data_IF_230349298460
#
_entry.id   IF_230349298460
#
_cell.length_a   1.000
_cell.length_b   1.000
_cell.length_c   1.000
_cell.angle_alpha   90.00
_cell.angle_beta   90.00
_cell.angle_gamma   90.00
#
_symmetry.space_group_name_H-M   'P 1'
#
loop_
_entity.id
_entity.type
_entity.pdbx_description
1 polymer ?
#
# COMPACT_ATOMS: atom_id res chain seq x y z
N UNK A 1 -8.56 -4.09 10.98
CA UNK A 1 -10.04 -3.58 11.77
C UNK A 1 -10.80 -2.48 11.00
N UNK A 2 -10.22 -1.56 9.99
CA UNK A 2 -11.02 -0.97 10.06
C UNK A 2 -11.62 -1.66 8.34
N UNK A 3 -11.62 -2.51 7.98
CA UNK A 3 -12.75 -2.61 7.22
C UNK A 3 -13.62 -3.50 7.42
N UNK A 4 -13.81 -3.95 8.54
CA UNK A 4 -14.72 -4.76 9.61
C UNK A 4 -15.44 -3.52 10.48
N UNK A 5 -15.18 -2.73 10.88
CA UNK A 5 -15.68 -1.70 11.24
C UNK A 5 -16.28 -0.74 11.07
N UNK A 6 -16.22 -0.16 9.17
CA UNK A 6 -17.07 0.05 8.56
C UNK A 6 -17.83 -0.70 7.11
N UNK A 7 -17.97 -1.94 7.39
CA UNK A 7 -18.21 -3.23 6.89
C UNK A 7 -20.03 -2.49 6.34
N UNK A 8 -20.78 -1.87 7.38
CA UNK A 8 -22.09 -0.74 7.30
C UNK A 8 -22.28 0.06 7.01
N UNK A 9 -21.34 0.94 6.18
CA UNK A 9 -21.56 2.22 5.48
C UNK A 9 -21.12 2.13 4.36
N UNK A 10 -21.52 2.72 3.23
CA UNK A 10 -20.54 3.14 2.08
C UNK A 10 -19.64 3.32 1.82
N UNK A 11 -18.63 2.63 2.59
CA UNK A 11 -17.04 2.82 2.21
C UNK A 11 -16.69 1.76 1.01
N UNK A 12 -15.18 2.42 0.59
CA UNK A 12 -15.03 1.88 -0.62
C UNK A 12 -13.34 1.54 0.31
N UNK A 13 -12.82 0.32 0.15
CA UNK A 13 -11.54 -0.11 -0.08
C UNK A 13 -10.79 0.12 -1.36
N UNK A 14 -9.71 0.86 -1.43
CA UNK A 14 -8.69 1.10 -2.26
C UNK A 14 -7.76 1.04 -1.90
N UNK A 15 -6.93 -0.73 -2.54
CA UNK A 15 -5.87 -0.94 -2.49
C UNK A 15 -4.72 -0.11 -3.36
N UNK A 16 -3.86 0.38 -2.96
CA UNK A 16 -2.72 1.35 -3.07
C UNK A 16 -1.93 0.55 -4.00
N UNK A 17 -1.27 -0.36 -4.98
CA UNK A 17 -0.15 -1.06 -5.53
C UNK A 17 0.91 -0.03 -5.77
N UNK A 18 2.02 -0.50 -6.09
CA UNK A 18 3.17 0.49 -6.33
C UNK A 18 4.72 -0.59 -6.23
N UNK A 19 5.27 -0.82 -7.48
CA UNK A 19 5.94 -1.94 -7.59
C UNK A 19 7.65 -1.68 -6.55
N UNK A 20 7.90 -2.78 -6.10
CA UNK A 20 8.68 -2.88 -4.75
C UNK A 20 10.05 -1.63 -5.34
N UNK A 21 10.57 -1.90 -6.79
CA UNK A 21 11.54 -0.97 -6.82
C UNK A 21 11.77 0.53 -6.97
N UNK A 22 10.63 0.97 -6.60
CA UNK A 22 9.78 2.47 -7.10
C UNK A 22 9.56 2.84 -4.82
N UNK A 23 9.12 2.04 -4.78
CA UNK A 23 8.73 1.79 -3.15
C UNK A 23 10.45 2.09 -2.57
N UNK A 24 11.35 0.74 -3.02
CA UNK A 24 12.48 1.22 -2.23
C UNK A 24 13.66 2.50 -2.57
N UNK A 25 13.35 2.68 -3.96
CA UNK A 25 13.54 4.34 -4.75
C UNK A 25 13.07 5.22 -3.64
N UNK A 26 11.95 5.24 -3.39
CA UNK A 26 11.44 6.38 -2.72
C UNK A 26 11.41 6.66 -1.35
N UNK A 27 11.72 5.18 -0.68
CA UNK A 27 12.15 5.07 0.63
C UNK A 27 13.40 5.35 1.10
N UNK A 28 14.40 5.24 0.34
CA UNK A 28 16.20 5.99 -0.37
C UNK A 28 15.74 7.61 -0.47
N UNK A 29 15.25 8.18 -0.71
CA UNK A 29 15.49 9.52 -0.99
C UNK A 29 14.72 9.95 -0.22
N UNK A 30 13.40 9.39 0.55
CA UNK A 30 12.97 10.06 1.95
C UNK A 30 14.37 9.85 3.28
N UNK A 31 15.48 10.44 3.39
CA UNK A 31 15.81 10.43 4.42
C UNK A 31 15.42 10.40 5.51
N UNK A 32 14.12 10.30 5.96
CA UNK A 32 13.54 10.27 7.46
C UNK A 32 13.33 8.75 7.99
N UNK A 33 13.41 7.40 7.14
CA UNK A 33 12.45 6.28 7.34
C UNK A 33 13.92 5.20 7.21
N UNK A 34 14.33 4.57 8.15
CA UNK A 34 14.86 2.99 8.13
C UNK A 34 14.69 1.89 6.83
N UNK A 35 15.67 1.80 6.37
CA UNK A 35 15.45 1.35 5.01
C UNK A 35 15.15 -0.37 5.16
N UNK A 36 14.71 -0.46 4.49
CA UNK A 36 14.04 -2.47 4.31
C UNK A 36 12.24 -2.68 4.48
N UNK A 37 11.65 -1.13 5.17
CA UNK A 37 10.34 -1.52 5.71
C UNK A 37 9.88 -1.99 4.36
N UNK A 38 10.17 -1.07 3.21
CA UNK A 38 8.92 -1.30 2.01
C UNK A 38 9.12 -2.75 1.91
N UNK A 39 10.03 -3.45 1.70
CA UNK A 39 10.21 -5.20 1.50
C UNK A 39 9.46 -5.74 2.64
N UNK A 40 9.80 -5.45 3.47
CA UNK A 40 9.37 -6.16 4.67
C UNK A 40 7.43 -6.25 4.67
N UNK A 41 7.01 -4.91 4.41
CA UNK A 41 5.49 -4.76 4.11
C UNK A 41 4.80 -5.33 2.93
N UNK A 42 5.47 -5.21 1.73
CA UNK A 42 4.82 -5.29 0.17
C UNK A 42 4.13 -6.28 0.06
N UNK A 43 4.80 -7.64 0.34
CA UNK A 43 3.99 -9.17 0.76
C UNK A 43 2.70 -9.34 1.76
N UNK A 44 2.91 -8.62 2.57
CA UNK A 44 1.90 -8.39 3.94
C UNK A 44 0.71 -7.75 4.23
N UNK A 45 0.89 -5.98 3.24
CA UNK A 45 0.14 -5.23 3.33
C UNK A 45 -1.14 -5.84 2.54
N UNK A 46 -1.03 -6.68 1.54
CA UNK A 46 -2.14 -6.99 0.56
C UNK A 46 -3.10 -8.43 0.31
N UNK A 47 -2.01 -8.87 1.34
CA UNK A 47 -1.98 -10.51 1.26
C UNK A 47 -3.05 -11.32 2.18
N UNK A 48 -4.27 -10.37 2.84
CA UNK A 48 -5.30 -10.07 3.40
C UNK A 48 -6.85 -9.25 3.15
N UNK A 49 -6.58 -9.00 2.10
CA UNK A 49 -7.80 -7.62 2.24
C UNK A 49 -8.05 -8.05 0.66
N UNK A 50 -9.40 -7.52 0.31
CA UNK A 50 -10.05 -7.75 -1.03
C UNK A 50 -10.19 -6.05 -0.58
N UNK A 51 -9.82 -5.69 -1.68
CA UNK A 51 -10.22 -3.97 -2.13
C UNK A 51 -11.27 -4.57 -3.41
N UNK A 52 -12.45 -3.56 -3.03
CA UNK A 52 -13.31 -2.90 -4.04
C UNK A 52 -12.97 -2.58 -5.73
N UNK A 53 -11.40 -1.46 -5.15
CA UNK A 53 -10.81 -1.03 -6.26
C UNK A 53 -9.31 -1.12 -6.14
N UNK A 54 -8.46 -1.15 -6.83
CA UNK A 54 -6.75 -1.05 -7.16
C UNK A 54 -6.37 -0.11 -7.66
N UNK A 55 -5.32 0.94 -7.50
CA UNK A 55 -4.79 1.51 -7.70
C UNK A 55 -3.23 1.37 -8.18
N UNK A 56 -2.96 1.81 -9.22
CA UNK A 56 -1.10 1.30 -9.42
C UNK A 56 -0.73 2.94 -9.31
N UNK A 57 0.13 3.00 -8.27
CA UNK A 57 0.90 4.64 -8.68
C UNK A 57 2.47 4.14 -8.91
N UNK A 58 2.97 3.24 -9.66
CA UNK A 58 4.45 3.41 -10.29
C UNK A 58 4.09 4.10 -11.56
N UNK A 59 2.56 4.80 -12.32
CA UNK A 59 2.77 5.64 -13.52
C UNK A 59 2.07 6.93 -13.04
N UNK A 60 2.11 7.53 -11.51
CA UNK A 60 1.82 8.87 -11.68
C UNK A 60 2.51 9.83 -11.00
N UNK A 61 3.60 10.81 -11.71
CA UNK A 61 3.78 11.59 -11.69
C UNK A 61 3.64 12.28 -10.64
#
# INVERSE_FOLDING_TARGET
ECARLFHGLPAYLIGIKCPLEVLEQRERDRKDRTLGQARAQFGLVHSLVNYDYQVDTSIQT
#
